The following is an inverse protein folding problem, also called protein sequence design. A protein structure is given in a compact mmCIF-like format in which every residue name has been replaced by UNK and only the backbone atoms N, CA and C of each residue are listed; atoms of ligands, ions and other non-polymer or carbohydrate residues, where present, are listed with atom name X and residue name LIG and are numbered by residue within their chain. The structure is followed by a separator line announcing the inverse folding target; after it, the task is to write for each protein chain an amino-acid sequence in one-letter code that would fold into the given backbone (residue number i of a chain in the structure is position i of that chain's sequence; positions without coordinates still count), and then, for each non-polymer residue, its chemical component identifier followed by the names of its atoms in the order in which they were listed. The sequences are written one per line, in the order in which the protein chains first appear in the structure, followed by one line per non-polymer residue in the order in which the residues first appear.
data_IF_790459473840
#
_entry.id   IF_790459473840
#
_cell.length_a   1.000
_cell.length_b   1.000
_cell.length_c   1.000
_cell.angle_alpha   90.00
_cell.angle_beta   90.00
_cell.angle_gamma   90.00
#
_symmetry.space_group_name_H-M   'P 1'
#
loop_
_entity.id
_entity.type
_entity.pdbx_description
1 polymer ?
#
# COMPACT_ATOMS: atom_id res chain seq x y z
N UNK A 1 10.13 -7.50 14.44
CA UNK A 1 10.70 -7.70 13.45
C UNK A 1 9.75 -7.00 12.49
N UNK A 2 8.18 -7.72 12.19
CA UNK A 2 7.61 -7.18 11.24
C UNK A 2 6.80 -6.05 11.82
N UNK A 3 6.39 -6.31 12.80
CA UNK A 3 6.16 -4.66 13.32
C UNK A 3 7.11 -3.23 13.12
N UNK A 4 7.86 -4.05 13.50
CA UNK A 4 9.36 -2.88 13.64
C UNK A 4 9.23 -2.13 11.87
N UNK A 5 9.75 -3.11 11.16
CA UNK A 5 9.34 -2.72 9.90
C UNK A 5 8.56 -2.17 8.74
N UNK A 6 7.17 -2.53 9.15
CA UNK A 6 5.99 -2.25 8.08
C UNK A 6 5.57 -0.98 9.26
N UNK A 7 5.50 -0.93 10.07
CA UNK A 7 4.82 0.01 11.28
C UNK A 7 5.62 1.11 11.85
N UNK A 8 6.85 1.29 12.52
CA UNK A 8 7.68 2.00 13.63
C UNK A 8 8.36 2.45 12.24
N UNK A 9 8.85 1.81 11.68
CA UNK A 9 10.00 1.67 10.29
C UNK A 9 8.84 3.37 9.23
N UNK A 10 7.78 2.61 8.57
CA UNK A 10 6.68 3.92 8.15
C UNK A 10 6.86 5.17 8.68
N UNK A 11 6.34 4.63 9.77
CA UNK A 11 5.89 6.04 11.07
C UNK A 11 7.17 6.97 10.65
N UNK A 12 8.18 6.51 11.27
CA UNK A 12 9.82 7.45 11.30
C UNK A 12 9.81 8.33 10.17
N UNK A 13 10.28 7.05 8.66
CA UNK A 13 10.16 7.56 7.43
C UNK A 13 9.07 8.87 7.16
N UNK A 14 7.72 8.41 7.18
CA UNK A 14 6.76 9.40 7.24
C UNK A 14 7.14 10.88 7.64
N UNK A 15 7.10 10.55 9.22
CA UNK A 15 7.61 11.45 10.05
C UNK A 15 8.56 12.54 9.63
N UNK A 16 9.94 11.98 9.22
CA UNK A 16 11.12 12.96 8.98
C UNK A 16 10.94 13.46 7.21
N UNK A 17 10.39 12.64 6.59
CA UNK A 17 9.81 13.47 5.10
C UNK A 17 8.64 14.80 5.13
N UNK A 18 7.96 14.51 5.94
CA UNK A 18 6.79 15.55 6.84
C UNK A 18 7.56 16.71 6.89
N UNK A 19 8.29 16.48 8.35
CA UNK A 19 9.36 17.41 8.62
C UNK A 19 10.02 17.99 7.10
N UNK A 20 10.63 17.68 6.75
CA UNK A 20 11.14 18.39 5.13
C UNK A 20 10.48 19.20 4.15
N UNK A 21 9.36 18.51 4.23
CA UNK A 21 8.28 19.02 3.42
C UNK A 21 7.79 20.14 3.89
N UNK A 22 7.42 20.11 5.22
CA UNK A 22 6.92 21.60 5.76
C UNK A 22 8.24 22.81 5.49
N UNK A 23 9.56 22.37 5.62
CA UNK A 23 10.52 23.29 5.50
C UNK A 23 11.06 23.76 3.77
N UNK A 24 10.18 23.42 3.07
CA UNK A 24 10.05 23.47 2.03
C UNK A 24 9.65 24.56 0.99
N UNK A 25 10.51 25.25 0.89
CA UNK A 25 9.93 26.74 0.00
C UNK A 25 8.47 26.18 -1.28
N UNK A 26 8.46 25.18 -1.15
CA UNK A 26 7.31 24.75 -2.39
C UNK A 26 6.63 23.87 -1.20
N UNK A 27 5.71 24.73 -0.80
CA UNK A 27 4.76 23.63 -0.18
C UNK A 27 3.81 22.84 -0.38
N UNK A 28 3.67 21.47 0.14
CA UNK A 28 3.03 20.60 -0.34
C UNK A 28 3.66 19.16 -0.68
N UNK A 29 3.13 18.02 -0.65
CA UNK A 29 3.75 16.66 -1.56
C UNK A 29 2.52 15.69 -1.84
N UNK A 30 3.20 14.68 -1.90
CA UNK A 30 3.09 13.24 -2.01
C UNK A 30 3.41 12.33 -1.65
N UNK A 31 3.19 11.75 -0.37
CA UNK A 31 3.33 10.58 0.72
C UNK A 31 2.53 9.36 0.07
N UNK A 32 3.05 8.45 -0.64
CA UNK A 32 2.33 6.66 -0.96
C UNK A 32 3.25 5.94 -0.14
N UNK A 33 2.10 5.38 0.81
CA UNK A 33 2.36 3.86 1.90
C UNK A 33 2.22 2.73 0.96
N UNK A 34 3.43 1.90 1.21
CA UNK A 34 3.13 0.66 0.48
C UNK A 34 2.60 -0.93 1.63
N UNK A 35 0.91 -0.64 1.14
CA UNK A 35 0.13 -1.66 2.07
C UNK A 35 0.24 -2.93 1.19
N UNK A 36 -1.17 -3.65 1.24
CA UNK A 36 -1.53 -4.75 0.79
C UNK A 36 -3.06 -5.13 0.92
N UNK A 37 -3.57 -5.74 0.25
CA UNK A 37 -4.93 -6.28 0.28
C UNK A 37 -5.17 -7.03 1.53
N UNK A 38 -4.48 -7.41 2.16
CA UNK A 38 -4.27 -7.88 3.72
C UNK A 38 -4.03 -6.48 4.24
N UNK A 39 -4.15 -5.67 3.83
CA UNK A 39 -4.79 -4.41 4.98
C UNK A 39 -6.78 -3.80 4.93
N UNK A 40 -6.82 -4.59 4.11
CA UNK A 40 -8.64 -4.85 4.01
C UNK A 40 -9.38 -5.99 4.21
N UNK A 41 -8.67 -7.29 3.60
CA UNK A 41 -9.11 -8.51 4.63
C UNK A 41 -8.16 -9.47 5.15
N UNK A 42 -8.72 -10.08 6.30
CA UNK A 42 -7.69 -11.27 6.80
C UNK A 42 -7.01 -12.15 5.90
N UNK A 43 -6.63 -12.97 6.21
CA UNK A 43 -6.00 -14.21 5.52
C UNK A 43 -5.13 -15.36 6.62
N UNK A 44 -5.68 -16.61 6.61
CA UNK A 44 -5.20 -17.71 7.98
C UNK A 44 -3.72 -17.31 7.68
N UNK A 45 -2.96 -18.25 9.11
CA UNK A 45 -1.38 -17.82 8.74
C UNK A 45 -0.81 -16.31 8.66
N UNK A 46 -1.36 -15.37 8.77
CA UNK A 46 -1.20 -14.00 8.57
C UNK A 46 -1.03 -12.70 9.41
N UNK A 47 -1.94 -13.35 10.55
CA UNK A 47 -2.35 -12.49 11.32
C UNK A 47 -1.58 -11.06 12.38
N UNK A 48 -0.49 -11.39 12.20
CA UNK A 48 0.59 -10.24 12.33
C UNK A 48 1.49 -9.20 11.02
N UNK A 49 0.92 -10.05 10.11
CA UNK A 49 1.08 -9.44 8.67
C UNK A 49 -0.10 -8.66 8.25
N UNK A 50 -1.39 -9.42 8.88
CA UNK A 50 -2.65 -8.63 8.30
C UNK A 50 -2.61 -7.00 9.17
N UNK A 51 -1.98 -7.39 10.78
CA UNK A 51 -1.74 -6.41 11.90
C UNK A 51 -1.37 -5.13 11.47
N UNK A 52 0.13 -5.22 10.82
CA UNK A 52 0.62 -4.68 10.01
C UNK A 52 0.29 -3.95 8.98
N UNK A 53 -0.35 -4.15 8.33
CA UNK A 53 -0.81 -3.43 6.98
C UNK A 53 -2.25 -2.80 7.11
N UNK A 54 -3.14 -3.43 7.78
CA UNK A 54 -3.88 -2.59 8.56
C UNK A 54 -3.59 -1.06 9.33
N UNK A 55 -2.65 -1.54 10.45
CA UNK A 55 -2.10 -0.59 10.79
C UNK A 55 -1.58 0.72 9.75
N UNK A 56 -1.11 0.47 8.78
CA UNK A 56 -0.66 1.33 7.65
C UNK A 56 -1.37 1.99 6.77
N UNK A 57 -2.87 1.16 7.22
CA UNK A 57 -4.28 2.12 6.34
C UNK A 57 -4.67 2.80 7.30
N UNK A 58 -4.64 2.81 8.32
CA UNK A 58 -4.79 3.66 9.69
C UNK A 58 -4.30 4.53 9.53
N UNK A 59 -2.63 4.71 9.89
CA UNK A 59 -1.93 5.45 9.36
C UNK A 59 -1.83 6.34 8.40
N UNK A 60 -1.97 6.15 7.57
CA UNK A 60 -2.49 6.96 5.93
C UNK A 60 -3.44 7.77 6.34
N UNK A 61 -5.33 7.25 6.86
CA UNK A 61 -5.89 7.81 7.16
C UNK A 61 -6.16 9.29 7.98
N UNK A 62 -5.19 9.10 9.28
CA UNK A 62 -4.48 9.51 10.17
C UNK A 62 -3.97 10.71 9.64
N UNK A 63 -2.66 10.61 9.05
CA UNK A 63 -1.99 11.26 8.32
C UNK A 63 -2.92 12.61 7.47
N UNK A 64 -3.74 11.54 6.14
CA UNK A 64 -4.25 12.46 5.64
C UNK A 64 -4.70 13.34 5.81
N UNK A 65 -5.93 12.92 7.03
CA UNK A 65 -6.41 14.53 7.88
C UNK A 65 -5.55 15.46 8.46
N UNK A 66 -4.65 14.85 9.31
CA UNK A 66 -3.92 15.71 9.73
C UNK A 66 -3.19 16.80 8.86
N UNK A 67 -2.50 16.51 7.60
CA UNK A 67 -1.75 16.82 6.35
C UNK A 67 -2.47 17.84 5.68
N UNK A 68 -3.84 17.76 5.27
CA UNK A 68 -4.30 17.95 4.42
C UNK A 68 -4.54 19.31 4.08
N UNK A 69 -4.36 19.95 5.43
CA UNK A 69 -4.16 21.74 5.23
C UNK A 69 -2.77 22.23 5.41
N UNK A 70 -2.04 21.06 4.91
CA UNK A 70 -0.57 21.80 4.46
C UNK A 70 -0.08 21.45 3.28
N UNK A 71 -1.61 20.94 2.38
CA UNK A 71 -0.99 20.41 0.71
C UNK A 71 -0.21 19.52 0.65
N UNK A 72 -0.25 18.68 1.74
CA UNK A 72 0.51 16.84 2.16
C UNK A 72 -0.54 15.96 1.57
N UNK A 73 -0.84 15.17 0.51
CA UNK A 73 -1.32 14.20 0.27
C UNK A 73 -0.80 12.77 1.21
N UNK A 74 -1.61 11.61 1.03
CA UNK A 74 -0.92 10.83 2.43
C UNK A 74 -2.26 9.90 1.42
N UNK A 75 -1.16 8.40 0.70
CA UNK A 75 -2.91 7.34 0.50
C UNK A 75 -1.33 6.25 0.35
N UNK A 76 -2.30 5.21 -0.09
CA UNK A 76 -1.69 3.83 0.08
C UNK A 76 -1.66 3.21 -1.25
N UNK A 77 -0.93 2.67 -2.17
CA UNK A 77 -1.18 1.23 -2.92
C UNK A 77 -1.34 -0.28 -2.15
N UNK A 78 -2.02 -0.63 -2.08
CA UNK A 78 -2.30 -1.97 -1.83
C UNK A 78 -2.52 -3.44 -2.69
N UNK A 79 -1.45 -3.51 -3.29
CA UNK A 79 -1.49 -4.71 -4.44
C UNK A 79 -1.54 -5.89 -3.49
N UNK A 80 -2.01 -6.86 -4.21
CA UNK A 80 -2.09 -8.61 -3.84
C UNK A 80 -0.72 -8.89 -4.38
N UNK A 81 -0.78 -10.45 -5.04
CA UNK A 81 0.40 -11.12 -5.35
C UNK A 81 1.35 -9.96 -6.31
N UNK A 82 2.24 -9.56 -6.63
CA UNK A 82 2.94 -8.88 -7.82
C UNK A 82 4.42 -10.20 -7.88
N UNK A 83 4.38 -10.08 -9.11
CA UNK A 83 5.56 -10.70 -10.08
C UNK A 83 6.78 -10.59 -9.75
N UNK A 84 7.41 -10.97 -8.43
CA UNK A 84 8.88 -10.36 -8.05
C UNK A 84 9.34 -12.37 -7.83
N UNK A 85 10.88 -11.81 -8.10
CA UNK A 85 11.21 -12.76 -7.73
C UNK A 85 10.97 -13.90 -6.76
N UNK A 86 10.66 -12.99 -5.80
CA UNK A 86 9.85 -13.31 -4.17
C UNK A 86 8.81 -14.55 -4.64
N UNK A 87 7.40 -13.41 -5.25
CA UNK A 87 6.49 -14.28 -5.72
C UNK A 87 6.73 -15.93 -6.48
N UNK A 88 7.45 -15.53 -7.45
CA UNK A 88 7.89 -16.52 -8.68
C UNK A 88 8.55 -17.58 -7.64
N UNK A 89 9.37 -17.75 -6.63
CA UNK A 89 9.63 -18.49 -5.70
C UNK A 89 8.51 -19.28 -4.96
N UNK A 90 7.81 -18.16 -3.93
CA UNK A 90 6.70 -19.38 -3.96
C UNK A 90 5.72 -19.81 -4.26
N UNK A 91 5.40 -19.68 -5.84
CA UNK A 91 4.59 -20.06 -6.86
C UNK A 91 5.24 -21.43 -8.04
N UNK A 92 6.68 -21.60 -6.93
CA UNK A 92 7.11 -23.16 -7.46
C UNK A 92 5.96 -24.10 -6.75
N UNK A 93 5.47 -23.79 -5.40
CA UNK A 93 4.75 -24.48 -4.88
C UNK A 93 3.04 -24.66 -5.61
N UNK A 94 2.68 -25.27 -5.97
CA UNK A 94 1.41 -25.45 -7.70
C UNK A 94 0.58 -25.32 -6.66
N UNK A 95 0.10 -25.94 -5.30
CA UNK A 95 -1.13 -26.05 -4.29
C UNK A 95 -1.13 -24.37 -4.29
N UNK A 96 -0.09 -23.81 -3.43
CA UNK A 96 -0.54 -22.46 -2.92
C UNK A 96 -0.54 -21.48 -4.18
N UNK A 97 0.08 -21.72 -5.39
CA UNK A 97 -0.19 -20.56 -7.04
C UNK A 97 -1.37 -21.26 -6.77
N UNK A 98 -2.00 -22.46 -6.89
CA UNK A 98 -3.93 -22.35 -7.47
C UNK A 98 -4.58 -21.69 -6.35
N UNK A 99 -4.33 -21.50 -5.07
CA UNK A 99 -4.70 -21.16 -4.11
C UNK A 99 -4.70 -19.92 -4.28
N UNK A 100 -3.56 -19.09 -4.55
CA UNK A 100 -3.63 -17.60 -4.55
C UNK A 100 -4.49 -16.90 -6.09
N UNK A 101 -4.06 -18.23 -6.93
CA UNK A 101 -5.13 -17.70 -8.17
C UNK A 101 -6.65 -17.34 -8.26
N UNK A 102 -7.42 -18.94 -8.01
CA UNK A 102 -8.38 -19.00 -7.14
C UNK A 102 -9.11 -17.48 -6.61
N UNK A 103 -8.56 -17.01 -5.54
CA UNK A 103 -9.03 -16.29 -4.75
C UNK A 103 -9.13 -14.62 -6.03
N UNK A 104 -8.20 -14.52 -6.80
CA UNK A 104 -8.25 -13.75 -7.57
C UNK A 104 -8.50 -13.79 -9.05
N UNK A 105 -10.22 -13.05 -9.04
CA UNK A 105 -11.39 -13.02 -10.27
C UNK A 105 -10.37 -12.92 -11.63
N UNK A 106 -9.88 -11.88 -11.76
CA UNK A 106 -9.04 -11.57 -12.66
C UNK A 106 -8.08 -12.99 -13.28
N UNK A 107 -7.72 -13.58 -12.44
CA UNK A 107 -7.33 -14.95 -12.82
C UNK A 107 -5.94 -14.95 -12.86
N UNK A 108 -4.81 -13.64 -12.43
CA UNK A 108 -3.61 -13.44 -12.65
C UNK A 108 -3.14 -12.60 -11.90
N UNK A 109 -1.89 -12.84 -11.56
CA UNK A 109 -1.20 -11.26 -10.62
C UNK A 109 -0.72 -10.44 -10.90
N UNK A 110 -0.82 -9.02 -10.58
CA UNK A 110 -0.36 -8.00 -11.02
C UNK A 110 1.40 -8.10 -11.16
N UNK A 111 1.45 -7.08 -12.24
CA UNK A 111 2.91 -7.09 -12.59
C UNK A 111 3.84 -5.68 -11.90
N UNK A 112 4.70 -5.80 -11.61
CA UNK A 112 5.49 -4.25 -11.23
C UNK A 112 4.74 -2.92 -11.88
N UNK A 113 4.79 -3.01 -13.03
CA UNK A 113 4.12 -2.12 -13.99
C UNK A 113 3.03 -1.80 -13.37
N UNK A 114 2.06 -2.49 -12.84
CA UNK A 114 0.64 -2.20 -12.70
C UNK A 114 0.65 -1.14 -10.96
N UNK A 115 1.61 -2.15 -10.76
CA UNK A 115 1.79 -1.04 -9.05
C UNK A 115 2.26 0.05 -9.41
N UNK A 116 3.55 0.52 -9.89
CA UNK A 116 4.20 2.02 -9.93
C UNK A 116 3.59 3.06 -11.42
N UNK A 117 2.33 2.61 -11.54
CA UNK A 117 1.66 3.35 -12.40
C UNK A 117 0.36 3.97 -11.42
N UNK A 118 -0.13 2.90 -10.22
CA UNK A 118 -1.02 3.92 -9.74
C UNK A 118 -0.01 4.45 -8.80
N UNK A 119 1.28 4.00 -8.41
CA UNK A 119 2.00 4.97 -7.45
C UNK A 119 2.07 6.55 -8.24
N UNK A 120 2.52 6.40 -9.59
CA UNK A 120 2.75 7.66 -10.07
C UNK A 120 1.70 8.66 -10.67
N UNK A 121 0.35 7.95 -10.81
CA UNK A 121 -0.95 9.06 -10.28
C UNK A 121 -0.91 9.19 -9.12
N UNK A 122 -1.04 8.46 -8.21
CA UNK A 122 -1.15 8.98 -6.77
C UNK A 122 0.21 10.73 -6.10
N UNK A 123 1.16 10.36 -6.96
CA UNK A 123 2.10 11.53 -6.95
C UNK A 123 1.58 12.48 -7.85
N UNK A 124 1.14 12.56 -8.72
CA UNK A 124 0.92 13.23 -9.83
C UNK A 124 -0.55 14.42 -9.38
N UNK A 125 -0.41 15.70 -9.79
CA UNK A 125 -1.56 16.44 -9.66
C UNK A 125 -2.79 15.81 -9.99
N UNK A 126 -3.35 15.02 -11.43
CA UNK A 126 -4.24 14.82 -11.60
C UNK A 126 -4.92 13.51 -9.93
N UNK A 127 -4.09 13.56 -8.97
CA UNK A 127 -4.88 13.09 -7.75
C UNK A 127 -4.60 13.93 -6.46
N UNK A 128 -4.55 15.56 -7.07
CA UNK A 128 -4.76 16.73 -5.92
C UNK A 128 -5.87 16.51 -5.17
N UNK A 129 -7.26 16.04 -5.76
CA UNK A 129 -7.94 15.45 -4.09
C UNK A 129 -8.19 14.20 -3.37
N UNK A 130 -7.67 13.93 -3.63
CA UNK A 130 -6.81 12.26 -3.35
C UNK A 130 -6.22 12.13 -1.55
N UNK A 131 -6.80 11.99 -0.75
CA UNK A 131 -5.98 12.16 0.40
C UNK A 131 -6.46 11.16 1.43
N UNK A 132 -5.89 10.60 2.53
CA UNK A 132 -6.45 9.00 3.19
C UNK A 132 -7.18 8.23 2.45
N UNK A 133 -6.78 7.73 1.82
CA UNK A 133 -7.55 6.17 0.66
C UNK A 133 -6.24 5.57 0.77
N UNK A 134 -6.31 4.61 -0.48
CA UNK A 134 -5.93 3.12 -0.44
C UNK A 134 -6.47 2.77 -2.27
N UNK A 135 -5.69 2.79 -3.31
CA UNK A 135 -5.88 2.14 -4.66
C UNK A 135 -5.63 0.41 -4.38
N UNK A 136 -6.35 0.02 -4.36
CA UNK A 136 -6.36 -1.97 -4.20
C UNK A 136 -6.11 -2.05 -5.75
N UNK A 137 -4.89 -2.88 -5.85
CA UNK A 137 -4.78 -3.29 -6.78
C UNK A 137 -4.45 -4.93 -6.68
N UNK A 138 -5.64 -5.70 -6.63
CA UNK A 138 -5.65 -6.84 -6.39
C UNK A 138 -6.67 -8.09 -7.23
N UNK A 139 -6.69 -7.50 -8.40
CA UNK A 139 -7.89 -8.33 -9.68
C UNK A 139 -9.05 -9.25 -8.83
N UNK A 140 -9.91 -7.78 -8.15
CA UNK A 140 -10.76 -8.11 -7.36
C UNK A 140 -10.71 -9.03 -6.22
N UNK A 141 -9.71 -9.44 -5.53
CA UNK A 141 -9.91 -10.05 -4.44
C UNK A 141 -10.45 -9.77 -3.59
N UNK A 142 -10.47 -8.70 -2.80
CA UNK A 142 -11.07 -7.75 -1.53
C UNK A 142 -13.04 -7.18 -2.49
N UNK A 143 -12.96 -7.44 -3.63
CA UNK A 143 -14.49 -6.91 -3.81
C UNK A 143 -15.65 -8.25 -3.87
N UNK A 144 -15.62 -9.40 -3.27
CA UNK A 144 -16.17 -10.44 -3.13
C UNK A 144 -16.16 -10.77 -1.49
#
# INVERSE_FOLDING_TARGET
YLVDLNMKAAFNVAQLVVLKMLKNKKKGGSIINMSSQLGHVGMSGRNIYNMTKFGIEGLTKGMGVELATKNIRVNTVAPTFVETPMVKKFFKNKKFKQLALSNIPMGKVATESDVATAVCFLASDAASMITGTSIVIDGGWTAK
#
